data_IF_310477619709
#
_entry.id   IF_310477619709
#
_cell.length_a   1.000
_cell.length_b   1.000
_cell.length_c   1.000
_cell.angle_alpha   90.00
_cell.angle_beta   90.00
_cell.angle_gamma   90.00
#
_symmetry.space_group_name_H-M   'P 1'
#
loop_
_entity.id
_entity.type
_entity.pdbx_description
1 polymer ?
#
# COMPACT_ATOMS: atom_id res chain seq x y z
N UNK A 1 61.33 25.16 32.64
CA UNK A 1 61.36 24.88 34.52
C UNK A 1 60.17 26.00 35.29
N UNK A 2 60.17 25.38 36.43
CA UNK A 2 59.97 23.45 36.73
C UNK A 2 58.25 23.49 37.98
N UNK A 3 57.52 22.39 37.59
CA UNK A 3 57.81 21.32 38.81
C UNK A 3 57.46 21.97 40.20
N UNK A 4 56.33 21.62 40.86
CA UNK A 4 56.03 20.38 41.69
C UNK A 4 54.65 20.67 42.36
N UNK A 5 53.55 19.77 42.06
CA UNK A 5 53.53 18.69 42.70
C UNK A 5 53.26 19.16 44.42
N UNK A 6 51.54 18.35 44.68
CA UNK A 6 51.54 17.31 45.41
C UNK A 6 50.93 18.21 47.11
N UNK A 7 49.71 17.32 47.90
CA UNK A 7 49.31 16.36 48.04
C UNK A 7 48.01 16.33 49.48
N UNK A 8 46.95 15.43 49.07
CA UNK A 8 46.67 14.26 49.72
C UNK A 8 45.81 14.96 51.19
N UNK A 9 44.52 14.25 50.80
CA UNK A 9 43.60 13.17 51.51
C UNK A 9 43.04 13.81 52.68
N UNK A 10 41.54 12.81 52.99
CA UNK A 10 40.83 11.64 52.44
C UNK A 10 40.26 11.53 53.62
N UNK A 11 38.99 11.28 53.30
CA UNK A 11 38.51 10.31 54.49
C UNK A 11 36.71 9.27 53.66
N UNK A 12 36.66 8.31 54.14
CA UNK A 12 36.00 7.10 53.99
C UNK A 12 34.19 7.54 54.90
N UNK A 13 33.71 7.20 54.11
CA UNK A 13 32.84 6.22 55.56
C UNK A 13 31.29 5.09 54.23
N UNK A 14 31.73 4.22 54.30
CA UNK A 14 30.36 3.21 54.42
C UNK A 14 28.94 3.06 54.70
N UNK A 15 28.55 2.51 53.85
CA UNK A 15 27.11 2.44 54.13
C UNK A 15 26.22 1.28 53.63
N UNK A 16 26.38 -0.01 53.26
CA UNK A 16 25.47 -1.62 52.88
C UNK A 16 24.26 -0.71 53.05
N UNK A 17 23.55 -1.09 52.87
CA UNK A 17 21.70 -2.05 53.30
C UNK A 17 21.08 -2.33 51.74
N UNK A 18 21.30 -4.09 51.83
CA UNK A 18 20.20 -4.29 50.78
C UNK A 18 19.00 -4.71 51.81
N UNK A 19 17.72 -5.03 51.43
CA UNK A 19 17.15 -6.14 51.06
C UNK A 19 15.88 -6.33 49.49
N UNK A 20 15.91 -6.91 48.95
CA UNK A 20 14.67 -8.35 48.57
C UNK A 20 13.38 -7.41 48.35
N UNK A 21 12.68 -7.46 47.07
CA UNK A 21 11.46 -8.43 46.47
C UNK A 21 11.63 -8.82 45.46
N UNK A 22 11.53 -9.74 44.39
CA UNK A 22 10.55 -10.87 44.34
C UNK A 22 9.37 -10.79 44.44
N UNK A 23 8.66 -10.81 43.03
CA UNK A 23 7.61 -10.88 42.73
C UNK A 23 7.08 -10.48 41.37
N UNK A 24 6.10 -11.84 40.96
CA UNK A 24 5.14 -11.37 39.50
C UNK A 24 6.04 -11.47 38.12
N UNK A 25 6.33 -12.86 37.34
CA UNK A 25 5.94 -13.21 36.09
C UNK A 25 5.74 -14.73 35.96
N UNK A 26 4.36 -14.57 36.40
CA UNK A 26 3.74 -15.84 35.70
C UNK A 26 2.14 -15.27 35.65
N UNK A 27 1.96 -15.26 34.17
CA UNK A 27 0.73 -14.96 33.91
C UNK A 27 1.12 -15.27 32.08
N UNK A 28 1.68 -15.06 31.49
CA UNK A 28 1.84 -15.57 30.14
C UNK A 28 2.15 -16.86 29.40
N UNK A 29 1.70 -18.10 30.64
CA UNK A 29 1.65 -19.13 29.99
C UNK A 29 0.53 -20.31 29.77
N UNK A 30 -0.92 -19.08 30.20
CA UNK A 30 -1.92 -20.14 30.10
C UNK A 30 -3.32 -19.83 29.08
N UNK A 31 -2.30 -18.75 28.57
CA UNK A 31 -3.44 -18.53 27.07
C UNK A 31 -3.09 -19.44 26.00
N UNK A 32 -2.23 -19.98 25.96
CA UNK A 32 -1.86 -20.89 24.51
C UNK A 32 -2.38 -21.73 24.49
N UNK A 33 -2.62 -22.48 25.15
CA UNK A 33 -3.28 -24.17 25.62
C UNK A 33 -4.69 -24.06 25.44
N UNK A 34 -5.19 -23.03 25.49
CA UNK A 34 -6.84 -23.09 25.46
C UNK A 34 -7.26 -22.87 23.53
N UNK A 35 -6.46 -22.66 22.80
CA UNK A 35 -6.55 -22.20 21.45
C UNK A 35 -6.79 -23.47 20.53
N UNK A 36 -5.71 -23.68 21.07
CA UNK A 36 -5.48 -25.42 20.17
C UNK A 36 -6.31 -26.59 20.11
N UNK A 37 -7.06 -26.94 21.40
CA UNK A 37 -8.36 -27.78 21.63
C UNK A 37 -9.65 -27.51 20.86
N UNK A 38 -9.51 -26.01 20.80
CA UNK A 38 -11.04 -25.33 19.61
C UNK A 38 -10.44 -25.77 17.90
N UNK A 39 -9.54 -25.99 17.50
CA UNK A 39 -8.95 -25.54 16.08
C UNK A 39 -9.00 -26.89 15.69
N UNK A 40 -9.00 -28.22 16.22
CA UNK A 40 -8.74 -29.53 16.40
C UNK A 40 -10.11 -30.34 16.66
N UNK A 41 -10.97 -29.84 16.80
CA UNK A 41 -12.68 -30.50 16.89
C UNK A 41 -13.65 -30.36 15.79
N UNK A 42 -13.00 -29.45 14.73
CA UNK A 42 -13.69 -29.22 13.65
C UNK A 42 -14.22 -30.04 12.35
N UNK A 43 -13.45 -30.96 12.36
CA UNK A 43 -13.61 -32.01 11.01
C UNK A 43 -14.24 -33.31 11.96
N UNK A 44 -15.54 -33.30 11.71
CA UNK A 44 -16.15 -35.02 11.82
C UNK A 44 -17.24 -34.78 10.70
N UNK A 45 -17.12 -35.35 9.96
CA UNK A 45 -18.21 -36.33 8.73
C UNK A 45 -19.15 -35.23 7.90
N UNK A 46 -19.69 -36.16 7.00
CA UNK A 46 -20.78 -35.39 6.16
C UNK A 46 -21.94 -36.59 6.51
N UNK A 47 -23.21 -35.58 6.45
CA UNK A 47 -24.65 -36.38 6.45
C UNK A 47 -25.25 -35.97 5.12
N UNK A 48 -25.22 -37.12 4.40
CA UNK A 48 -26.08 -37.61 3.41
C UNK A 48 -27.31 -36.70 3.76
N UNK A 49 -28.21 -36.00 3.16
CA UNK A 49 -29.59 -36.06 3.30
C UNK A 49 -30.56 -35.81 2.25
N UNK A 50 -30.94 -37.21 1.67
CA UNK A 50 -31.65 -36.78 0.25
C UNK A 50 -33.32 -35.96 0.79
N UNK A 51 -33.49 -34.99 0.30
CA UNK A 51 -34.37 -34.33 -0.06
C UNK A 51 -35.31 -34.02 -0.98
N UNK A 52 -36.38 -34.41 -1.62
CA UNK A 52 -37.20 -34.40 -2.46
C UNK A 52 -37.40 -33.29 -2.99
N UNK A 53 -37.79 -33.01 -4.03
CA UNK A 53 -38.13 -32.16 -5.03
C UNK A 53 -39.61 -30.84 -4.68
N UNK A 54 -39.31 -30.20 -4.61
CA UNK A 54 -40.14 -29.14 -5.07
C UNK A 54 -39.57 -28.02 -6.19
N UNK A 55 -40.65 -28.30 -7.49
CA UNK A 55 -40.59 -27.12 -8.28
C UNK A 55 -41.24 -25.84 -8.17
N UNK A 56 -40.61 -24.44 -9.06
CA UNK A 56 -41.72 -23.50 -8.39
C UNK A 56 -40.37 -22.15 -8.04
N UNK A 57 -40.43 -21.78 -8.94
CA UNK A 57 -39.45 -20.17 -8.63
C UNK A 57 -38.17 -19.92 -9.42
N UNK A 58 -38.42 -20.15 -10.98
CA UNK A 58 -37.37 -19.12 -11.65
C UNK A 58 -36.96 -17.90 -11.01
N UNK A 59 -36.21 -17.83 -10.32
CA UNK A 59 -35.25 -16.57 -9.86
C UNK A 59 -35.06 -15.87 -10.96
N UNK A 60 -34.93 -14.62 -11.30
CA UNK A 60 -34.76 -13.51 -12.31
C UNK A 60 -33.38 -14.05 -12.88
N UNK A 61 -33.04 -13.93 -13.66
CA UNK A 61 -31.67 -14.78 -14.31
C UNK A 61 -30.95 -13.09 -13.66
N UNK A 62 -30.18 -13.49 -13.27
CA UNK A 62 -29.03 -12.06 -12.60
C UNK A 62 -28.32 -11.91 -14.36
N UNK A 63 -28.98 -10.18 -15.34
CA UNK A 63 -28.22 -10.26 -16.41
C UNK A 63 -26.77 -10.66 -16.38
N UNK A 64 -26.40 -11.34 -16.84
CA UNK A 64 -24.99 -11.99 -17.56
C UNK A 64 -24.14 -11.09 -17.33
N UNK A 65 -23.41 -11.05 -16.08
CA UNK A 65 -22.71 -10.30 -15.44
C UNK A 65 -21.50 -9.80 -16.79
N UNK A 66 -21.25 -8.38 -17.09
CA UNK A 66 -20.49 -8.28 -18.22
C UNK A 66 -18.86 -8.68 -18.26
N UNK A 67 -17.95 -8.61 -18.91
CA UNK A 67 -16.93 -8.80 -18.81
C UNK A 67 -16.22 -7.24 -18.61
N UNK A 68 -15.43 -7.18 -17.83
CA UNK A 68 -15.17 -5.47 -17.76
C UNK A 68 -14.19 -5.48 -18.78
N UNK A 69 -14.76 -4.27 -19.02
CA UNK A 69 -14.08 -3.59 -20.31
C UNK A 69 -13.65 -2.35 -20.02
N UNK A 70 -12.16 -1.59 -20.04
CA UNK A 70 -11.53 -0.64 -20.02
C UNK A 70 -12.52 0.34 -20.49
N UNK A 71 -12.60 1.77 -19.47
CA UNK A 71 -13.23 2.67 -19.89
C UNK A 71 -14.80 3.21 -19.40
N UNK A 72 -15.01 1.75 -18.84
CA UNK A 72 -16.41 1.70 -18.16
C UNK A 72 -16.56 2.82 -16.67
N UNK A 73 -17.88 3.23 -16.67
CA UNK A 73 -17.80 4.21 -15.66
C UNK A 73 -17.40 2.81 -14.27
N UNK A 74 -17.68 3.78 -13.06
CA UNK A 74 -17.18 2.92 -12.12
C UNK A 74 -19.09 2.58 -11.20
N UNK A 75 -19.97 3.44 -11.88
CA UNK A 75 -21.20 2.45 -11.87
C UNK A 75 -21.62 1.20 -12.48
N UNK A 76 -20.67 1.12 -13.46
CA UNK A 76 -21.03 -0.48 -14.40
C UNK A 76 -19.96 -1.22 -14.00
N UNK A 77 -18.60 -0.51 -13.59
CA UNK A 77 -17.41 -1.96 -12.86
C UNK A 77 -18.01 -2.41 -11.88
N UNK A 78 -18.04 -1.48 -10.70
CA UNK A 78 -18.82 -1.94 -9.40
C UNK A 78 -19.18 -3.02 -9.30
N UNK A 79 -20.41 -3.28 -9.97
CA UNK A 79 -21.08 -4.41 -10.55
C UNK A 79 -20.71 -5.58 -10.42
N UNK A 80 -19.48 -5.68 -11.08
CA UNK A 80 -18.90 -6.67 -11.39
C UNK A 80 -17.76 -7.13 -9.98
N UNK A 81 -17.72 -6.53 -9.21
CA UNK A 81 -17.03 -6.98 -8.11
C UNK A 81 -18.02 -7.96 -7.05
N UNK A 82 -17.56 -9.11 -6.93
CA UNK A 82 -18.71 -10.05 -6.02
C UNK A 82 -18.70 -9.29 -4.49
N UNK A 83 -19.64 -9.29 -4.33
CA UNK A 83 -20.49 -9.23 -2.83
C UNK A 83 -19.56 -9.01 -1.62
N UNK A 84 -19.16 -10.22 -1.56
CA UNK A 84 -17.86 -10.89 -0.30
C UNK A 84 -16.26 -9.82 -0.55
N UNK A 85 -16.21 -9.98 -1.40
CA UNK A 85 -14.74 -9.21 -2.28
C UNK A 85 -15.30 -7.36 -2.10
N UNK A 86 -15.75 -6.67 -2.36
CA UNK A 86 -16.73 -5.82 -1.98
C UNK A 86 -16.80 -5.70 -0.34
N UNK A 87 -17.73 -5.84 -0.04
CA UNK A 87 -17.39 -6.20 1.96
C UNK A 87 -15.83 -6.53 2.29
N UNK A 88 -15.06 -6.74 2.01
CA UNK A 88 -13.76 -7.00 2.74
C UNK A 88 -12.90 -5.92 1.79
N UNK A 89 -13.25 -5.30 1.14
CA UNK A 89 -12.77 -4.12 0.43
C UNK A 89 -12.98 -3.25 1.20
N UNK A 90 -14.17 -2.42 1.35
CA UNK A 90 -14.85 -1.78 2.61
C UNK A 90 -14.45 -2.01 3.68
N UNK A 91 -14.04 -2.51 4.72
CA UNK A 91 -13.81 -3.37 5.49
C UNK A 91 -12.32 -2.07 5.67
N UNK A 92 -11.16 -2.78 4.62
CA UNK A 92 -10.16 -2.38 4.43
C UNK A 92 -10.24 -0.87 4.63
N UNK A 93 -10.74 -0.05 3.81
CA UNK A 93 -11.17 1.51 3.54
C UNK A 93 -11.48 2.11 4.88
N UNK A 94 -12.06 1.60 5.71
CA UNK A 94 -12.72 1.95 6.86
C UNK A 94 -11.39 1.93 7.77
N UNK A 95 -10.70 0.70 7.95
CA UNK A 95 -9.30 0.90 8.54
C UNK A 95 -8.25 1.74 8.39
N UNK A 96 -7.89 2.04 6.87
CA UNK A 96 -6.81 2.91 6.60
C UNK A 96 -7.87 4.45 6.52
N UNK A 97 -8.77 4.61 6.35
CA UNK A 97 -9.12 6.43 6.78
C UNK A 97 -9.65 6.31 8.52
N UNK A 98 -9.21 5.20 9.87
CA UNK A 98 -9.14 5.30 10.84
C UNK A 98 -7.80 5.67 10.82
N UNK A 99 -6.46 5.03 10.27
CA UNK A 99 -5.12 5.39 10.88
C UNK A 99 -5.01 6.41 10.53
N UNK A 100 -5.39 6.92 9.23
CA UNK A 100 -4.82 8.36 9.02
C UNK A 100 -5.74 9.43 9.47
N UNK A 101 -6.51 9.22 9.87
CA UNK A 101 -7.13 10.14 10.37
C UNK A 101 -8.06 11.03 9.44
N UNK A 102 -8.51 11.00 8.14
CA UNK A 102 -9.51 11.68 7.34
C UNK A 102 -9.70 10.75 6.58
N UNK A 103 -11.05 11.28 5.56
CA UNK A 103 -11.80 10.62 4.98
C UNK A 103 -11.55 10.73 3.33
N UNK A 104 -11.93 10.12 2.47
CA UNK A 104 -11.86 9.73 1.13
C UNK A 104 -13.36 10.71 0.28
N UNK A 105 -13.74 11.07 0.75
CA UNK A 105 -15.06 11.68 0.13
C UNK A 105 -14.48 13.21 -0.42
N UNK A 106 -13.63 13.80 0.35
CA UNK A 106 -13.20 15.05 0.28
C UNK A 106 -11.80 15.40 -0.72
N UNK A 107 -12.60 15.65 -2.15
CA UNK A 107 -11.22 15.40 -2.63
C UNK A 107 -9.80 16.75 -2.47
N UNK A 108 -10.36 17.63 -1.73
CA UNK A 108 -9.49 18.62 -1.19
C UNK A 108 -8.96 18.28 0.06
N UNK A 109 -8.94 17.60 0.66
CA UNK A 109 -8.16 16.26 1.52
C UNK A 109 -7.13 15.48 0.90
N UNK A 110 -7.83 15.39 -0.11
CA UNK A 110 -6.80 14.32 -1.08
C UNK A 110 -5.59 15.32 -1.56
N UNK A 111 -6.25 16.40 -2.42
CA UNK A 111 -5.46 17.29 -2.78
C UNK A 111 -4.12 17.70 -1.58
N UNK A 112 -4.88 17.97 -0.51
CA UNK A 112 -3.84 18.17 0.86
C UNK A 112 -3.00 16.84 0.95
N UNK A 113 -3.12 16.04 1.04
CA UNK A 113 -2.71 14.77 0.97
C UNK A 113 -1.48 14.96 0.30
N UNK A 114 -1.73 14.65 -1.05
CA UNK A 114 -0.55 14.77 -2.01
C UNK A 114 0.13 15.62 -2.10
N UNK A 115 -0.13 17.36 -1.41
CA UNK A 115 0.52 18.26 -1.46
C UNK A 115 1.54 18.16 -0.02
N UNK A 116 1.22 17.36 0.62
CA UNK A 116 1.76 16.73 2.09
C UNK A 116 3.16 15.71 1.44
N UNK A 117 2.65 14.62 0.98
CA UNK A 117 3.98 13.54 0.10
C UNK A 117 4.78 14.91 -0.53
N UNK A 118 4.19 15.75 -1.27
CA UNK A 118 5.36 15.84 -2.39
C UNK A 118 6.01 17.64 -1.25
N UNK A 119 6.24 17.82 -0.18
CA UNK A 119 6.40 18.57 0.66
C UNK A 119 7.46 17.95 1.38
N UNK A 120 6.79 16.50 1.65
CA UNK A 120 8.04 15.78 2.91
C UNK A 120 9.20 15.23 1.85
N UNK A 121 8.93 14.71 0.19
CA UNK A 121 9.89 14.64 -0.71
C UNK A 121 10.83 15.64 -0.83
N UNK A 122 9.95 17.00 -0.47
CA UNK A 122 11.15 17.77 -1.02
C UNK A 122 12.05 18.47 0.28
N UNK A 123 11.54 17.82 1.51
CA UNK A 123 12.07 17.92 2.79
C UNK A 123 13.53 17.47 2.55
N UNK A 124 14.27 17.44 3.23
CA UNK A 124 16.01 16.61 4.11
C UNK A 124 15.65 15.54 4.07
N UNK A 125 14.53 15.13 5.28
CA UNK A 125 14.37 13.86 5.22
C UNK A 125 13.39 13.04 4.33
N UNK A 126 12.78 13.89 3.11
CA UNK A 126 12.00 12.91 1.83
C UNK A 126 13.49 12.81 0.80
N UNK A 127 13.98 13.17 0.99
CA UNK A 127 15.19 13.22 0.17
C UNK A 127 15.92 14.23 -0.97
N UNK A 128 15.01 15.01 -0.11
CA UNK A 128 15.42 16.77 -0.84
C UNK A 128 14.98 16.95 -2.48
N UNK A 129 13.81 16.51 -2.42
CA UNK A 129 13.37 15.94 -4.06
C UNK A 129 13.55 17.32 -5.19
N UNK A 130 14.39 17.96 -6.34
CA UNK A 130 13.90 18.13 -6.72
C UNK A 130 12.26 18.11 -7.76
N UNK A 131 11.47 19.12 -8.15
CA UNK A 131 10.14 18.84 -8.79
C UNK A 131 10.70 18.43 -10.31
N UNK A 132 11.84 18.67 -11.08
CA UNK A 132 11.96 17.93 -12.43
C UNK A 132 13.54 17.40 -12.02
N UNK A 133 13.43 16.48 -11.64
CA UNK A 133 14.78 15.36 -11.35
C UNK A 133 15.06 14.88 -12.71
N UNK A 134 16.73 14.71 -12.78
CA UNK A 134 17.20 13.74 -13.81
C UNK A 134 17.32 12.39 -12.90
N UNK A 135 16.50 11.12 -13.95
CA UNK A 135 16.80 9.88 -13.29
C UNK A 135 18.10 9.55 -13.36
N UNK A 136 19.09 9.60 -13.29
CA UNK A 136 20.28 9.34 -12.70
C UNK A 136 20.80 9.97 -11.89
N UNK A 137 20.10 11.02 -11.20
CA UNK A 137 20.45 11.40 -10.15
C UNK A 137 19.52 10.59 -8.71
N UNK A 138 18.85 9.82 -9.00
CA UNK A 138 17.98 9.52 -7.69
C UNK A 138 18.87 8.46 -7.32
N UNK A 139 18.28 8.38 -6.17
CA UNK A 139 19.03 7.38 -5.19
C UNK A 139 17.81 6.16 -5.02
N UNK A 140 17.96 4.84 -4.43
CA UNK A 140 17.19 3.85 -3.99
C UNK A 140 16.32 4.08 -2.96
N UNK A 141 17.55 5.42 -1.81
CA UNK A 141 16.68 5.65 -0.86
C UNK A 141 15.77 6.74 -0.84
N UNK A 142 16.80 7.62 -2.21
CA UNK A 142 15.28 8.56 -2.21
C UNK A 142 13.42 8.29 -2.82
N UNK A 143 13.57 7.19 -3.70
CA UNK A 143 12.83 6.89 -4.26
C UNK A 143 12.01 5.85 -2.73
N UNK A 144 12.70 4.99 -1.61
CA UNK A 144 12.33 4.31 -1.07
C UNK A 144 11.79 5.95 -0.04
N UNK A 145 12.03 6.29 0.04
CA UNK A 145 11.42 7.65 0.75
C UNK A 145 10.56 7.85 0.54
N UNK A 146 10.01 8.70 -0.80
CA UNK A 146 9.16 9.16 -1.26
C UNK A 146 7.70 8.04 -1.42
N UNK A 147 8.33 6.69 -1.42
CA UNK A 147 7.15 5.55 -1.45
C UNK A 147 6.22 5.64 -0.21
N UNK A 148 6.95 5.53 0.94
CA UNK A 148 6.83 5.45 2.34
C UNK A 148 6.11 6.89 2.58
N UNK A 149 6.70 7.80 2.27
CA UNK A 149 5.69 8.97 2.32
C UNK A 149 3.99 8.97 1.50
N UNK A 150 4.45 8.25 0.26
CA UNK A 150 2.59 8.29 -0.31
C UNK A 150 2.03 6.70 0.36
N UNK A 151 2.79 5.96 1.22
CA UNK A 151 2.24 4.99 1.93
C UNK A 151 1.19 5.45 3.56
N UNK A 152 2.34 6.33 3.79
CA UNK A 152 2.50 6.39 5.39
C UNK A 152 1.31 7.61 4.94
N UNK A 153 0.82 8.45 4.14
CA UNK A 153 -0.37 9.53 4.28
C UNK A 153 -1.74 9.00 3.69
N UNK A 154 -1.41 7.79 2.61
CA UNK A 154 -2.94 7.70 1.99
C UNK A 154 -3.26 6.21 2.76
N UNK A 155 -2.23 5.10 3.26
CA UNK A 155 -2.50 3.81 3.80
C UNK A 155 -2.52 3.94 5.05
N UNK A 156 -1.84 5.16 6.27
CA UNK A 156 -1.81 4.91 7.65
C UNK A 156 -0.70 4.22 8.08
N UNK A 157 0.46 3.67 7.18
CA UNK A 157 1.44 2.60 7.70
C UNK A 157 0.78 1.43 7.77
N UNK A 158 -0.56 0.88 7.70
CA UNK A 158 -0.95 -0.33 7.65
C UNK A 158 -0.74 -1.61 6.20
N UNK A 159 0.10 -0.81 5.10
CA UNK A 159 0.48 -1.68 4.13
C UNK A 159 1.93 -2.13 4.91
N UNK A 160 2.93 -1.37 5.10
CA UNK A 160 4.00 -1.72 5.66
C UNK A 160 4.02 -2.95 7.08
N UNK A 161 2.57 -2.73 7.74
CA UNK A 161 2.15 -3.38 8.92
C UNK A 161 1.90 -4.79 8.23
N UNK A 162 1.20 -4.89 7.62
CA UNK A 162 0.35 -5.87 6.94
C UNK A 162 1.71 -6.54 6.23
N UNK A 163 2.22 -6.63 5.45
CA UNK A 163 3.54 -6.92 4.69
C UNK A 163 4.34 -7.71 5.92
N UNK A 164 4.90 -6.74 7.02
CA UNK A 164 5.93 -7.31 8.10
C UNK A 164 4.59 -8.65 8.69
N UNK A 165 3.70 -8.58 9.06
CA UNK A 165 2.68 -9.30 9.87
C UNK A 165 2.36 -10.88 9.17
N UNK A 166 2.49 -10.54 7.74
CA UNK A 166 2.76 -11.47 6.84
C UNK A 166 4.06 -11.84 6.68
N UNK A 167 5.08 -11.85 7.27
CA UNK A 167 6.32 -12.24 6.76
C UNK A 167 6.90 -12.40 5.41
N UNK A 168 6.07 -11.50 4.96
CA UNK A 168 6.83 -11.11 3.07
C UNK A 168 7.91 -9.95 3.24
N UNK A 169 8.21 -10.09 2.38
CA UNK A 169 9.40 -8.76 2.06
C UNK A 169 9.13 -7.60 2.01
N UNK A 170 9.77 -6.55 2.79
CA UNK A 170 9.10 -5.05 2.34
C UNK A 170 8.94 -4.74 0.88
N UNK A 171 7.87 -4.00 0.67
CA UNK A 171 7.70 -3.19 -0.16
C UNK A 171 9.55 -2.53 -0.45
N UNK A 172 9.87 -2.65 -1.81
CA UNK A 172 11.34 -1.86 -2.29
C UNK A 172 10.73 -1.08 -3.61
N UNK A 173 11.30 -0.52 -3.53
CA UNK A 173 11.35 0.99 -4.91
C UNK A 173 12.79 1.21 -5.74
N UNK A 174 12.54 0.72 -6.63
CA UNK A 174 13.87 0.03 -7.59
C UNK A 174 13.82 1.24 -8.85
N UNK A 175 14.80 1.92 -9.60
CA UNK A 175 15.10 2.87 -10.70
C UNK A 175 15.53 2.30 -11.56
N UNK A 176 15.06 1.59 -12.97
CA UNK A 176 15.90 0.39 -13.89
C UNK A 176 14.97 0.63 -14.85
N UNK A 177 15.16 -0.75 -15.77
CA UNK A 177 14.53 -1.20 -16.59
C UNK A 177 13.94 -2.62 -15.87
N UNK A 178 12.43 -2.72 -16.02
CA UNK A 178 11.99 -3.94 -15.66
C UNK A 178 12.05 -5.12 -16.67
N UNK A 179 12.75 -6.18 -15.78
CA UNK A 179 13.41 -7.57 -16.76
C UNK A 179 12.47 -8.22 -17.33
N UNK A 180 10.94 -8.14 -16.52
CA UNK A 180 9.48 -8.95 -17.19
C UNK A 180 9.12 -8.19 -18.06
N UNK A 181 8.77 -6.87 -17.79
CA UNK A 181 8.58 -5.81 -19.11
C UNK A 181 9.27 -4.41 -19.49
N UNK A 182 10.54 -4.53 -20.27
CA UNK A 182 11.16 -3.46 -20.57
C UNK A 182 10.43 -2.50 -21.25
N UNK A 183 9.00 -2.51 -21.88
CA UNK A 183 8.70 -1.87 -22.09
C UNK A 183 7.41 -1.03 -21.32
N UNK A 184 7.29 -1.69 -19.70
CA UNK A 184 5.99 -1.10 -18.84
C UNK A 184 6.14 0.35 -19.35
N UNK A 185 5.27 1.09 -19.03
CA UNK A 185 5.18 2.60 -18.91
C UNK A 185 5.86 3.31 -18.12
N UNK A 186 5.69 2.97 -17.31
CA UNK A 186 5.92 4.20 -15.88
C UNK A 186 6.56 3.15 -14.84
N UNK A 187 5.90 1.77 -14.77
CA UNK A 187 6.63 1.21 -13.50
C UNK A 187 5.84 0.02 -13.28
N UNK A 188 5.95 -0.43 -12.51
CA UNK A 188 5.26 -1.92 -12.05
C UNK A 188 5.91 -2.80 -10.75
N UNK A 189 4.54 -3.01 -10.34
CA UNK A 189 4.69 -4.19 -8.85
C UNK A 189 4.99 -5.38 -9.00
N UNK A 190 6.11 -6.38 -8.74
CA UNK A 190 6.76 -7.46 -8.57
C UNK A 190 5.85 -8.67 -7.63
N UNK A 191 5.54 -9.42 -7.60
CA UNK A 191 5.36 -10.49 -6.38
C UNK A 191 6.05 -10.48 -5.28
N UNK A 192 7.47 -10.44 -5.33
CA UNK A 192 8.28 -10.24 -4.14
C UNK A 192 8.63 -8.95 -3.40
N UNK A 193 7.39 -8.08 -3.72
CA UNK A 193 6.74 -6.43 -3.29
C UNK A 193 7.74 -5.70 -3.68
N UNK A 194 8.94 -5.85 -5.00
CA UNK A 194 9.77 -5.08 -5.58
C UNK A 194 8.93 -4.00 -6.78
N UNK A 195 9.02 -2.74 -6.72
CA UNK A 195 8.35 -2.22 -7.75
C UNK A 195 9.34 -1.43 -8.53
N UNK A 196 9.22 -1.74 -9.73
CA UNK A 196 9.81 -1.52 -10.49
C UNK A 196 9.41 0.02 -10.79
N UNK A 197 10.45 1.38 -11.10
CA UNK A 197 9.92 2.48 -11.89
C UNK A 197 11.14 2.91 -13.24
N UNK A 198 10.57 2.49 -14.17
CA UNK A 198 11.21 2.56 -15.58
C UNK A 198 11.87 3.69 -16.12
N UNK A 199 13.05 3.64 -16.14
CA UNK A 199 13.97 5.05 -16.09
C UNK A 199 14.19 5.33 -17.15
N UNK A 200 13.93 4.67 -18.40
CA UNK A 200 13.29 5.07 -20.09
C UNK A 200 12.76 6.24 -19.82
N UNK A 201 11.84 6.00 -19.16
CA UNK A 201 10.31 6.33 -19.02
C UNK A 201 10.02 7.93 -18.57
N UNK A 202 11.44 8.23 -17.67
CA UNK A 202 11.52 9.38 -16.69
C UNK A 202 12.24 10.31 -17.11
N UNK A 203 13.15 9.65 -18.21
CA UNK A 203 13.61 10.99 -19.05
C UNK A 203 12.94 11.74 -19.86
N UNK A 204 11.47 11.46 -20.73
CA UNK A 204 10.44 12.80 -20.96
C UNK A 204 10.28 13.84 -19.82
N UNK A 205 10.13 14.83 -20.45
CA UNK A 205 10.00 16.21 -19.55
C UNK A 205 8.81 16.57 -19.51
N UNK A 206 8.24 16.77 -17.89
CA UNK A 206 6.84 17.35 -17.56
C UNK A 206 6.96 18.26 -16.65
N UNK A 207 6.56 19.31 -17.18
CA UNK A 207 6.80 20.52 -16.71
C UNK A 207 5.18 21.57 -16.57
N UNK A 208 5.20 22.59 -16.28
CA UNK A 208 4.32 23.07 -15.98
C UNK A 208 3.58 23.40 -17.50
N UNK A 209 4.67 23.59 -18.53
CA UNK A 209 3.93 24.05 -19.88
C UNK A 209 3.62 22.87 -20.45
N UNK A 210 4.40 21.90 -19.83
CA UNK A 210 4.35 20.26 -20.69
C UNK A 210 3.77 19.56 -19.43
N UNK A 211 2.46 19.43 -19.32
CA UNK A 211 2.19 18.37 -17.75
C UNK A 211 2.00 17.29 -18.24
N UNK A 212 1.86 16.18 -17.28
CA UNK A 212 0.79 15.11 -18.11
C UNK A 212 -0.03 14.58 -17.03
N UNK A 213 -1.03 14.28 -17.95
CA UNK A 213 -2.14 13.16 -17.07
C UNK A 213 -1.98 12.09 -17.01
N UNK A 214 -2.17 11.76 -15.44
CA UNK A 214 -1.88 10.54 -15.19
C UNK A 214 -2.68 10.28 -14.32
N UNK A 215 -3.63 9.02 -14.87
CA UNK A 215 -4.86 8.25 -14.10
C UNK A 215 -5.63 9.57 -13.74
N UNK A 216 -6.12 10.47 -14.36
CA UNK A 216 -6.94 11.63 -14.16
C UNK A 216 -6.20 12.35 -13.11
N UNK A 217 -4.96 12.58 -12.97
CA UNK A 217 -4.45 13.81 -11.91
C UNK A 217 -3.54 14.57 -13.29
N UNK A 218 -3.58 16.17 -12.85
CA UNK A 218 -2.97 16.34 -13.74
C UNK A 218 -1.15 16.70 -12.99
N UNK A 219 -0.50 16.52 -13.71
CA UNK A 219 1.00 16.38 -13.07
C UNK A 219 1.65 17.34 -13.50
N UNK A 220 2.41 18.42 -12.82
CA UNK A 220 2.73 19.83 -13.55
C UNK A 220 4.42 19.84 -13.30
N UNK A 221 4.87 18.49 -12.63
CA UNK A 221 6.49 18.19 -12.43
C UNK A 221 6.74 16.60 -12.19
N UNK A 222 7.47 16.42 -12.83
CA UNK A 222 7.94 14.75 -12.76
C UNK A 222 8.20 14.16 -10.98
N UNK A 223 8.31 15.16 -10.24
CA UNK A 223 8.22 14.66 -8.84
C UNK A 223 6.74 14.14 -8.60
N UNK A 224 5.78 15.43 -9.11
CA UNK A 224 3.68 14.94 -9.13
C UNK A 224 3.61 13.80 -9.78
N UNK A 225 4.00 13.57 -11.32
CA UNK A 225 3.54 12.52 -11.42
C UNK A 225 4.34 10.92 -11.01
N UNK A 226 5.46 10.97 -10.48
CA UNK A 226 6.38 10.01 -9.52
C UNK A 226 5.41 9.85 -8.74
N UNK A 227 5.22 10.71 -7.62
CA UNK A 227 4.29 9.62 -6.20
C UNK A 227 3.11 9.26 -6.72
N UNK A 228 2.44 9.80 -7.84
CA UNK A 228 1.27 9.28 -8.48
C UNK A 228 1.16 8.27 -8.91
N UNK A 229 2.40 7.63 -9.69
CA UNK A 229 3.03 6.40 -10.35
C UNK A 229 3.09 5.70 -9.08
N UNK A 230 3.76 5.57 -7.90
CA UNK A 230 4.11 4.78 -6.30
C UNK A 230 2.94 4.94 -5.90
N UNK A 231 1.86 5.70 -5.85
CA UNK A 231 0.48 5.10 -5.58
C UNK A 231 -0.53 4.54 -6.44
N UNK A 232 -0.32 4.27 -7.73
CA UNK A 232 -0.75 3.80 -8.33
C UNK A 232 -0.11 2.33 -8.23
N UNK A 233 0.94 1.93 -8.13
CA UNK A 233 1.50 0.51 -7.85
C UNK A 233 1.43 0.20 -6.19
N UNK A 234 1.16 0.98 -5.54
CA UNK A 234 0.81 0.88 -3.78
C UNK A 234 -0.46 0.15 -3.82
N UNK A 235 -1.25 0.56 -5.12
CA UNK A 235 -2.71 0.23 -4.86
C UNK A 235 -2.44 -1.27 -5.41
N UNK A 236 -1.58 -2.16 -6.05
CA UNK A 236 -1.50 -3.42 -6.38
C UNK A 236 -1.09 -4.18 -5.10
N UNK A 237 0.02 -3.62 -4.40
CA UNK A 237 0.62 -3.89 -3.46
C UNK A 237 -0.32 -3.93 -2.39
N UNK A 238 -1.43 -3.09 -2.15
CA UNK A 238 -2.70 -3.58 -0.90
C UNK A 238 -3.32 -4.64 -1.70
N UNK A 239 -3.61 -4.72 -2.76
CA UNK A 239 -4.39 -6.19 -3.37
C UNK A 239 -3.71 -7.64 -3.15
N UNK A 240 -2.14 -7.27 -3.36
CA UNK A 240 -1.29 -8.56 -3.60
C UNK A 240 -1.20 -9.15 -1.82
N UNK A 241 -0.82 -8.18 -0.93
CA UNK A 241 -0.96 -8.34 0.57
C UNK A 241 -2.09 -8.47 1.61
N UNK A 242 -3.10 -7.49 0.70
CA UNK A 242 -4.29 -7.60 1.85
C UNK A 242 -5.71 -8.73 1.36
N UNK A 243 -5.08 -9.17 0.19
CA UNK A 243 -6.27 -9.87 -0.65
C UNK A 243 -5.42 -11.30 -1.68
N UNK A 244 -4.73 -11.89 -0.74
CA UNK A 244 -4.02 -12.99 -1.99
C UNK A 244 -4.95 -13.54 -2.77
N UNK A 245 -5.92 -14.04 -2.48
CA UNK A 245 -6.81 -14.57 -2.81
C UNK A 245 -7.25 -14.17 -3.87
N UNK A 246 -7.46 -12.61 -3.96
CA UNK A 246 -8.27 -12.02 -4.97
C UNK A 246 -6.92 -11.86 -6.09
N UNK A 247 -5.60 -11.14 -5.56
CA UNK A 247 -4.90 -11.19 -6.75
C UNK A 247 -4.34 -12.78 -7.84
N UNK A 248 -4.40 -13.76 -6.96
CA UNK A 248 -4.43 -14.97 -7.62
C UNK A 248 -5.64 -15.13 -8.59
N UNK A 249 -6.96 -15.30 -8.19
CA UNK A 249 -8.01 -15.18 -9.31
C UNK A 249 -9.58 -14.77 -9.16
N UNK A 250 -9.38 -13.35 -8.48
CA UNK A 250 -10.37 -12.83 -8.64
C UNK A 250 -10.83 -12.39 -9.90
N UNK A 251 -11.90 -12.76 -10.57
CA UNK A 251 -12.19 -12.27 -12.28
C UNK A 251 -12.50 -10.77 -12.00
N UNK A 252 -12.34 -10.15 -11.00
CA UNK A 252 -12.64 -8.89 -10.73
C UNK A 252 -11.34 -7.97 -10.77
N UNK A 253 -10.31 -8.45 -10.50
CA UNK A 253 -9.19 -7.93 -10.49
C UNK A 253 -8.56 -8.09 -11.33
N UNK A 254 -8.23 -9.35 -11.98
CA UNK A 254 -7.16 -10.29 -13.20
C UNK A 254 -7.21 -9.74 -14.32
N UNK A 255 -8.42 -8.90 -14.45
CA UNK A 255 -8.41 -8.77 -16.19
C UNK A 255 -7.71 -7.38 -16.78
N UNK A 256 -6.80 -7.49 -17.57
CA UNK A 256 -6.51 -6.00 -18.14
C UNK A 256 -5.20 -6.24 -17.36
N UNK A 257 -4.10 -6.77 -17.31
CA UNK A 257 -2.89 -6.92 -16.25
C UNK A 257 -3.33 -6.46 -15.10
N UNK A 258 -3.91 -6.93 -14.71
CA UNK A 258 -4.53 -6.51 -12.79
C UNK A 258 -5.06 -5.17 -13.06
N UNK A 259 -5.84 -4.59 -13.92
CA UNK A 259 -6.12 -3.12 -13.66
C UNK A 259 -7.95 -3.42 -14.09
N UNK A 260 -8.27 -5.19 -13.32
CA UNK A 260 -10.00 -4.88 -13.06
C UNK A 260 -10.94 -4.36 -12.41
N UNK A 261 -11.78 -4.16 -12.23
CA UNK A 261 -12.78 -3.18 -10.88
C UNK A 261 -12.56 -3.31 -9.96
N UNK A 262 -11.94 -4.05 -9.58
CA UNK A 262 -11.05 -3.86 -7.36
C UNK A 262 -10.24 -2.91 -8.41
N UNK A 263 -9.12 -3.23 -8.39
CA UNK A 263 -8.06 -2.04 -8.64
C UNK A 263 -8.62 -0.72 -9.15
N UNK A 264 -9.38 -0.83 -9.98
CA UNK A 264 -9.77 1.09 -10.52
C UNK A 264 -10.68 1.56 -9.44
N UNK A 265 -11.37 0.49 -8.55
CA UNK A 265 -12.27 0.81 -7.53
C UNK A 265 -11.10 1.49 -6.34
N UNK A 266 -10.48 0.62 -6.03
CA UNK A 266 -9.20 1.13 -4.75
C UNK A 266 -8.71 2.20 -4.94
N UNK A 267 -7.88 2.52 -6.28
CA UNK A 267 -7.40 3.00 -6.92
C UNK A 267 -7.86 4.81 -7.09
N UNK A 268 -9.48 4.51 -7.30
CA UNK A 268 -9.70 5.76 -7.01
C UNK A 268 -10.31 6.61 -5.82
N UNK A 269 -10.62 5.04 -4.78
CA UNK A 269 -10.74 5.37 -3.57
C UNK A 269 -9.94 5.89 -2.70
N UNK A 270 -8.95 5.42 -2.95
CA UNK A 270 -7.34 5.71 -2.21
C UNK A 270 -6.61 6.97 -2.72
N UNK A 271 -6.44 6.96 -3.74
CA UNK A 271 -5.70 7.78 -4.77
C UNK A 271 -6.14 9.03 -5.36
N UNK A 272 -7.60 8.97 -5.78
CA UNK A 272 -8.54 9.95 -6.52
C UNK A 272 -8.00 9.56 -8.13
N UNK A 273 -7.48 8.39 -8.55
CA UNK A 273 -7.16 8.31 -9.84
C UNK A 273 -8.35 7.52 -10.37
N UNK A 274 -9.14 7.94 -11.72
CA UNK A 274 -9.53 7.66 -12.29
C UNK A 274 -9.50 7.03 -13.73
N UNK A 275 -8.64 6.85 -14.03
CA UNK A 275 -8.13 6.12 -15.27
C UNK A 275 -7.30 5.34 -15.35
N UNK A 276 -6.94 4.57 -16.41
CA UNK A 276 -6.08 3.28 -16.39
C UNK A 276 -5.04 3.58 -17.20
N UNK A 277 -4.61 4.93 -17.45
CA UNK A 277 -3.58 5.11 -18.51
C UNK A 277 -3.24 6.68 -18.15
N UNK A 278 -1.71 7.46 -18.28
CA UNK A 278 -1.20 8.70 -18.45
C UNK A 278 -1.50 8.70 -19.89
N UNK A 279 -2.05 10.62 -20.25
CA UNK A 279 -1.87 11.05 -21.44
C UNK A 279 -0.84 11.99 -21.82
N UNK A 280 -0.58 12.88 -22.55
CA UNK A 280 -0.37 13.95 -22.31
C UNK A 280 -0.99 15.03 -22.86
N UNK A 281 -1.04 16.32 -22.05
CA UNK A 281 -2.35 16.88 -23.05
C UNK A 281 -1.79 17.85 -24.00
N UNK A 282 -0.42 17.92 -24.47
CA UNK A 282 0.11 18.72 -25.45
C UNK A 282 0.96 17.90 -26.14
N UNK A 283 0.62 16.72 -27.29
CA UNK A 283 1.42 16.73 -28.16
C UNK A 283 2.70 17.39 -29.04
N UNK A 284 3.90 17.96 -28.25
CA UNK A 284 5.22 18.01 -28.88
C UNK A 284 5.91 16.94 -29.43
#
# INVERSE_FOLDING_TARGET
MDSNKRRHVGHRRDNTVLPLAAGVAVVAASCLTLFVKALLKRNSKPTQKQGKGREGGSAPKSPGAGAYVRGMREREYVRLIPDVEMLSLQSLLRRIQKARGWQFRDDAARDQAWARVLATAQSAAGGAWPLDFTPNDVTPEQLQALCDAVEAEFLGGLLAEQVRRAGRPRIRVVLGVDPRDPYSWLSGLHEDNTIFVNSNRWREEVSQDNPLVFEGALCRSKLEALAHTLGHELTHAVVLNFFPAMDASSPAYTPDDKHGPVFMWLNRRLFGHVGHASKRLFNT
#
